data_IF_908432089985
#
_entry.id   IF_908432089985
#
_cell.length_a   1.000
_cell.length_b   1.000
_cell.length_c   1.000
_cell.angle_alpha   90.00
_cell.angle_beta   90.00
_cell.angle_gamma   90.00
#
_symmetry.space_group_name_H-M   'P 1'
#
loop_
_entity.id
_entity.type
_entity.pdbx_description
1 polymer ?
#
# COMPACT_ATOMS: atom_id res chain seq x y z
N UNK A 1 -14.29 -20.16 8.05
CA UNK A 1 -13.38 -19.33 6.58
C UNK A 1 -13.29 -17.28 7.52
N UNK A 2 -13.99 -16.95 7.95
CA UNK A 2 -13.84 -15.80 8.33
C UNK A 2 -12.82 -15.53 9.38
N UNK A 3 -12.33 -16.42 10.01
CA UNK A 3 -10.63 -16.11 10.78
C UNK A 3 -9.58 -15.86 10.16
N UNK A 4 -9.75 -16.97 8.77
CA UNK A 4 -8.47 -17.06 7.96
C UNK A 4 -8.20 -15.62 6.95
N UNK A 5 -9.71 -15.22 6.90
CA UNK A 5 -9.45 -13.73 6.26
C UNK A 5 -9.15 -12.80 6.91
N UNK A 6 -9.70 -12.54 7.95
CA UNK A 6 -9.24 -11.69 9.38
C UNK A 6 -8.16 -11.53 9.51
N UNK A 7 -7.41 -12.88 9.12
CA UNK A 7 -6.21 -12.53 9.96
C UNK A 7 -5.17 -12.27 8.93
N UNK A 8 -5.51 -12.14 7.60
CA UNK A 8 -4.83 -11.82 6.00
C UNK A 8 -4.78 -10.40 6.34
N UNK A 9 -6.26 -9.81 6.32
CA UNK A 9 -6.87 -8.40 6.05
C UNK A 9 -6.32 -7.67 7.31
N UNK A 10 -6.21 -7.99 8.34
CA UNK A 10 -5.70 -6.70 9.52
C UNK A 10 -4.57 -6.06 9.45
N UNK A 11 -3.52 -6.74 8.94
CA UNK A 11 -2.27 -6.13 8.85
C UNK A 11 -2.31 -4.93 7.30
N UNK A 12 -3.01 -4.97 6.32
CA UNK A 12 -2.60 -3.75 5.86
C UNK A 12 -4.41 -3.24 6.26
N UNK A 13 -5.23 -3.46 6.85
CA UNK A 13 -6.23 -2.61 7.00
C UNK A 13 -6.16 -1.78 8.04
N UNK A 14 -4.79 -2.27 9.11
CA UNK A 14 -4.49 -1.32 9.97
C UNK A 14 -3.30 0.04 9.47
N UNK A 15 -2.75 -0.53 8.30
CA UNK A 15 -1.72 0.36 7.51
C UNK A 15 -3.16 1.47 6.44
N UNK A 16 -3.89 1.11 5.96
CA UNK A 16 -5.06 1.99 5.63
C UNK A 16 -5.84 3.05 6.78
N UNK A 17 -5.84 2.38 7.64
CA UNK A 17 -6.51 3.29 9.26
C UNK A 17 -5.15 4.25 9.14
N UNK A 18 -4.23 3.72 9.47
CA UNK A 18 -3.05 5.10 9.22
C UNK A 18 -2.96 6.05 8.70
N UNK A 19 -3.22 5.63 7.38
CA UNK A 19 -3.30 6.08 5.75
C UNK A 19 -4.18 7.52 6.02
N UNK A 20 -5.56 7.13 6.88
CA UNK A 20 -6.56 8.00 6.41
C UNK A 20 -6.42 8.96 7.43
N UNK A 21 -6.04 8.25 8.70
CA UNK A 21 -5.67 9.12 9.91
C UNK A 21 -4.39 10.28 9.72
N UNK A 22 -3.25 10.17 9.02
CA UNK A 22 -1.95 10.88 8.10
C UNK A 22 -2.83 11.63 7.37
N UNK A 23 -3.75 11.41 6.52
CA UNK A 23 -3.92 12.21 5.11
C UNK A 23 -5.14 13.14 5.56
N UNK A 24 -6.19 12.62 6.53
CA UNK A 24 -7.25 13.36 6.14
C UNK A 24 -7.58 14.14 7.71
N UNK A 25 -7.10 13.08 9.04
CA UNK A 25 -7.11 13.92 10.26
C UNK A 25 -6.11 14.93 10.53
N UNK A 26 -4.69 15.07 9.84
CA UNK A 26 -3.75 16.07 10.45
C UNK A 26 -3.70 17.20 10.20
N UNK A 27 -3.52 18.22 11.09
CA UNK A 27 -3.20 19.42 10.36
C UNK A 27 -2.17 19.87 9.02
N UNK A 28 -2.37 20.52 8.10
CA UNK A 28 -1.47 20.73 7.14
C UNK A 28 -0.54 21.60 8.26
N UNK A 29 -0.86 22.76 9.12
CA UNK A 29 -0.45 23.47 9.63
C UNK A 29 0.88 23.02 10.59
N UNK A 30 0.95 21.78 11.08
CA UNK A 30 1.52 21.28 12.41
C UNK A 30 2.95 20.22 11.51
N UNK A 31 2.79 20.40 10.31
CA UNK A 31 3.80 20.15 9.25
C UNK A 31 4.75 20.89 9.68
N UNK A 32 6.03 20.65 9.70
CA UNK A 32 7.19 21.32 10.04
C UNK A 32 7.95 21.21 8.60
N UNK A 33 8.33 22.55 8.03
CA UNK A 33 8.43 22.66 6.51
C UNK A 33 9.81 22.07 6.57
N UNK A 34 10.05 20.98 5.72
CA UNK A 34 11.25 20.34 5.31
C UNK A 34 12.09 20.84 5.11
N UNK A 35 13.22 21.94 5.04
CA UNK A 35 14.31 22.62 4.46
C UNK A 35 14.76 21.17 3.15
N UNK A 36 15.02 20.44 3.19
CA UNK A 36 14.96 19.86 1.93
C UNK A 36 14.08 20.24 0.75
N UNK A 37 14.58 20.92 -0.33
CA UNK A 37 13.91 20.94 -1.41
C UNK A 37 14.61 20.00 -2.21
N UNK A 38 13.49 18.51 -2.07
CA UNK A 38 13.61 17.90 -3.08
C UNK A 38 12.56 18.39 -4.59
N UNK A 39 13.63 17.44 -5.45
CA UNK A 39 12.63 17.97 -7.19
C UNK A 39 11.32 17.39 -6.93
N UNK A 40 10.88 16.92 -6.24
CA UNK A 40 9.39 16.08 -5.90
C UNK A 40 8.82 16.58 -4.76
N UNK A 41 7.55 17.15 -4.63
CA UNK A 41 7.46 17.80 -3.11
C UNK A 41 7.22 16.78 -1.95
N UNK A 42 7.49 16.86 -0.83
CA UNK A 42 7.86 15.61 0.40
C UNK A 42 6.58 14.78 0.81
N UNK A 43 5.23 15.80 0.47
CA UNK A 43 3.98 14.85 0.47
C UNK A 43 4.22 14.04 -0.42
N UNK A 44 4.41 14.33 -1.63
CA UNK A 44 3.77 12.93 -3.29
C UNK A 44 4.99 11.86 -2.15
N UNK A 45 5.67 12.33 -1.74
CA UNK A 45 6.88 10.99 -1.97
C UNK A 45 6.28 10.30 -0.51
N UNK A 46 5.89 10.45 0.43
CA UNK A 46 5.01 9.99 1.36
C UNK A 46 3.50 9.47 0.58
N UNK A 47 3.23 9.92 0.15
CA UNK A 47 2.16 8.85 -0.64
C UNK A 47 2.70 8.15 -1.26
N UNK A 48 3.40 8.19 -2.34
CA UNK A 48 4.07 6.90 -2.86
C UNK A 48 4.27 5.86 -1.90
N UNK A 49 5.62 6.42 -0.41
CA UNK A 49 5.90 4.96 0.49
C UNK A 49 4.31 4.84 0.88
N UNK A 50 3.74 5.56 1.68
CA UNK A 50 2.33 5.03 2.29
C UNK A 50 1.56 3.67 1.37
N UNK A 51 1.65 4.00 0.26
CA UNK A 51 0.88 3.01 -0.80
C UNK A 51 1.58 1.68 -1.53
N UNK A 52 2.84 2.45 -1.03
CA UNK A 52 3.83 1.51 -1.50
C UNK A 52 3.84 0.15 -0.53
N UNK A 53 4.08 1.09 0.96
CA UNK A 53 3.73 -0.25 1.97
C UNK A 53 2.41 -1.06 2.34
N UNK A 54 1.67 -0.45 1.93
CA UNK A 54 0.47 -0.88 2.07
C UNK A 54 -0.08 -1.86 0.88
N UNK A 55 0.54 -1.77 0.13
CA UNK A 55 0.24 -2.62 -0.88
C UNK A 55 1.09 -4.04 -1.19
N UNK A 56 2.45 -3.48 -0.14
CA UNK A 56 3.72 -4.26 0.07
C UNK A 56 3.21 -5.44 1.17
N UNK A 57 3.13 -4.95 2.30
CA UNK A 57 2.16 -5.78 3.20
C UNK A 57 0.67 -6.47 3.08
N UNK A 58 0.22 -5.74 2.04
CA UNK A 58 -0.93 -6.83 1.58
C UNK A 58 -0.65 -8.15 0.55
N UNK A 59 0.72 -7.54 0.26
CA UNK A 59 0.91 -9.06 -0.81
C UNK A 59 1.98 -9.76 -0.45
N UNK A 60 2.68 -9.18 0.78
CA UNK A 60 4.32 -10.43 1.58
C UNK A 60 3.04 -11.41 2.06
N UNK A 61 1.94 -10.41 3.16
CA UNK A 61 1.48 -11.37 3.91
C UNK A 61 0.51 -12.20 3.24
N UNK A 62 0.02 -12.30 2.22
CA UNK A 62 -0.91 -13.38 0.89
C UNK A 62 0.36 -14.16 0.81
N UNK A 63 1.45 -14.21 0.20
CA UNK A 63 2.22 -14.98 0.06
C UNK A 63 3.10 -15.35 1.03
N UNK A 64 3.03 -14.87 2.14
CA UNK A 64 3.73 -15.76 3.29
C UNK A 64 2.60 -16.88 3.58
N UNK A 65 1.72 -16.56 3.53
CA UNK A 65 0.70 -17.20 4.46
C UNK A 65 0.68 -18.42 3.09
N UNK A 66 0.37 -18.38 2.11
CA UNK A 66 0.22 -19.34 0.86
C UNK A 66 1.45 -20.13 0.81
N UNK A 67 2.75 -19.96 1.44
CA UNK A 67 3.86 -20.18 1.52
C UNK A 67 4.55 -20.23 -0.62
N UNK A 68 3.96 -19.36 -1.16
CA UNK A 68 4.14 -19.20 -2.23
C UNK A 68 3.38 -19.52 -3.45
N UNK A 69 2.44 -20.48 -3.08
CA UNK A 69 1.18 -21.27 -3.66
C UNK A 69 0.37 -20.19 -3.58
N UNK A 70 0.22 -19.11 -4.66
CA UNK A 70 -0.74 -18.20 -4.80
C UNK A 70 -1.18 -17.84 -6.07
N UNK A 71 -2.55 -17.32 -6.19
CA UNK A 71 -2.94 -17.39 -7.67
C UNK A 71 -2.54 -15.78 -7.58
N UNK A 72 -1.73 -15.45 -8.86
CA UNK A 72 -1.28 -14.13 -9.23
C UNK A 72 -1.90 -13.34 -9.48
N UNK A 73 -3.48 -13.43 -9.91
CA UNK A 73 -4.62 -12.50 -10.35
C UNK A 73 -4.79 -11.95 -8.79
N UNK A 74 -5.28 -13.39 -8.06
CA UNK A 74 -5.22 -12.92 -6.67
C UNK A 74 -4.78 -11.68 -5.90
N UNK A 75 -3.38 -11.68 -6.03
CA UNK A 75 -2.78 -11.01 -5.80
C UNK A 75 -2.89 -9.77 -6.32
N UNK A 76 -2.71 -9.82 -7.56
CA UNK A 76 -2.79 -8.54 -8.29
C UNK A 76 -4.33 -7.42 -7.89
N UNK A 77 -5.67 -8.27 -7.61
CA UNK A 77 -6.62 -7.60 -7.03
C UNK A 77 -6.55 -7.01 -5.70
N UNK A 78 -6.33 -7.99 -5.09
CA UNK A 78 -5.97 -7.57 -3.33
C UNK A 78 -4.82 -6.41 -3.50
N UNK A 79 -3.75 -6.49 -3.68
CA UNK A 79 -2.22 -5.64 -3.32
C UNK A 79 -2.23 -4.52 -4.42
N UNK A 80 -3.18 -4.41 -5.86
CA UNK A 80 -3.19 -2.99 -6.37
C UNK A 80 -4.36 -2.88 -6.32
N UNK A 81 -5.40 -3.32 -6.97
CA UNK A 81 -6.55 -2.97 -7.17
C UNK A 81 -6.97 -2.19 -5.83
N UNK A 82 -7.84 -2.59 -4.65
CA UNK A 82 -7.75 -2.49 -3.25
C UNK A 82 -7.12 -1.18 -2.93
N UNK A 83 -5.67 -1.58 -2.93
CA UNK A 83 -5.20 -0.17 -2.53
C UNK A 83 -5.79 1.47 -3.41
N UNK A 84 -5.40 1.34 -4.21
CA UNK A 84 -5.54 1.94 -5.51
C UNK A 84 -7.21 2.77 -5.58
N UNK A 85 -8.06 1.84 -5.56
CA UNK A 85 -9.55 2.01 -5.27
C UNK A 85 -9.25 2.90 -4.20
N UNK A 86 -8.40 2.37 -2.61
CA UNK A 86 -8.97 3.29 -1.70
C UNK A 86 -7.92 4.41 -1.78
N UNK A 87 -6.84 4.58 -2.28
CA UNK A 87 -6.62 6.18 -2.14
C UNK A 87 -7.05 6.87 -3.45
N UNK A 88 -7.88 6.74 -4.41
CA UNK A 88 -8.92 7.76 -5.13
C UNK A 88 -10.09 8.11 -4.15
N UNK A 89 -10.47 6.80 -3.59
CA UNK A 89 -11.80 7.35 -2.33
C UNK A 89 -11.17 7.89 -1.76
N UNK A 90 -10.05 7.63 -0.81
CA UNK A 90 -9.64 9.46 0.52
C UNK A 90 -9.38 10.28 -0.31
N UNK A 91 -8.61 10.59 -1.88
CA UNK A 91 -8.64 11.90 -2.21
C UNK A 91 -9.85 12.98 -2.76
N UNK A 92 -10.93 12.09 -2.93
CA UNK A 92 -12.47 12.40 -3.06
C UNK A 92 -12.78 12.69 -1.91
N UNK A 93 -13.07 12.35 -1.03
CA UNK A 93 -12.73 12.53 0.87
C UNK A 93 -12.10 13.54 1.24
N UNK A 94 -11.17 14.04 1.20
CA UNK A 94 -10.18 14.82 0.72
C UNK A 94 -10.82 16.46 0.58
N UNK A 95 -10.93 16.48 -0.57
CA UNK A 95 -11.18 17.15 -1.36
C UNK A 95 -12.88 17.94 -1.38
N UNK A 96 -14.07 16.87 -1.00
CA UNK A 96 -15.12 17.46 -0.60
C UNK A 96 -15.08 17.87 0.70
N UNK A 97 -14.89 16.76 1.81
CA UNK A 97 -15.05 17.25 3.22
C UNK A 97 -13.90 17.76 4.30
N UNK A 98 -13.13 17.92 3.88
CA UNK A 98 -11.97 18.47 4.20
C UNK A 98 -11.35 20.20 3.85
N UNK A 99 -11.77 20.76 4.44
CA UNK A 99 -12.02 22.48 3.33
C UNK A 99 -10.11 23.02 4.06
N UNK A 100 -9.20 22.92 3.18
CA UNK A 100 -7.57 23.48 3.31
C UNK A 100 -7.08 21.83 3.13
N UNK A 101 -7.46 21.20 2.28
CA UNK A 101 -6.79 19.91 1.46
C UNK A 101 -7.16 20.15 0.47
N UNK A 102 -5.99 20.01 -0.63
CA UNK A 102 -6.26 20.48 -1.85
C UNK A 102 -6.33 18.63 -2.48
N UNK A 103 -7.15 18.16 -2.92
CA UNK A 103 -6.92 16.55 -3.31
C UNK A 103 -6.77 16.77 -4.52
N UNK A 104 -4.96 16.33 -4.89
CA UNK A 104 -4.44 16.48 -6.06
C UNK A 104 -4.33 15.76 -7.07
N UNK A 105 -4.34 15.47 -8.00
CA UNK A 105 -4.65 14.29 -9.02
C UNK A 105 -2.87 13.85 -8.98
N UNK A 106 -2.30 14.45 -8.88
CA UNK A 106 -0.86 14.29 -8.50
C UNK A 106 -0.26 13.28 -7.37
N UNK A 107 -0.99 13.30 -6.23
CA UNK A 107 -1.31 12.92 -4.83
C UNK A 107 -1.58 11.34 -5.54
N UNK A 108 -2.72 10.97 -6.01
CA UNK A 108 -3.07 10.29 -6.59
C UNK A 108 -2.57 9.35 -7.42
N UNK A 109 -1.52 9.95 -8.64
CA UNK A 109 -0.28 9.41 -8.81
C UNK A 109 0.29 8.60 -8.54
N UNK A 110 0.87 9.44 -7.36
CA UNK A 110 2.27 9.03 -6.57
C UNK A 110 1.79 7.64 -5.89
N UNK A 111 0.43 7.69 -5.45
CA UNK A 111 -0.30 6.42 -4.51
C UNK A 111 0.00 5.26 -5.78
N UNK A 112 -0.91 5.61 -6.70
CA UNK A 112 -0.80 4.45 -8.31
C UNK A 112 0.54 3.88 -8.21
N UNK A 113 1.42 4.92 -8.24
CA UNK A 113 2.38 4.64 -9.07
C UNK A 113 3.24 3.85 -7.70
N UNK A 114 3.19 4.39 -6.26
CA UNK A 114 3.66 2.95 -5.00
C UNK A 114 3.00 1.55 -5.00
N UNK A 115 1.75 1.90 -5.42
CA UNK A 115 1.17 0.46 -5.61
C UNK A 115 1.90 -0.40 -6.82
N UNK A 116 2.00 0.35 -7.81
CA UNK A 116 2.85 -0.77 -8.64
C UNK A 116 4.26 -0.62 -8.60
N UNK A 117 4.86 0.06 -7.57
CA UNK A 117 6.17 -0.05 -7.06
C UNK A 117 6.50 -1.81 -6.36
N UNK A 118 5.32 -1.38 -5.59
CA UNK A 118 5.61 -2.42 -5.28
C UNK A 118 5.23 -4.09 -5.70
N UNK A 119 4.43 -4.02 -6.91
CA UNK A 119 4.64 -5.76 -7.57
C UNK A 119 5.96 -6.04 -7.81
N UNK A 120 7.19 -5.74 -8.46
CA UNK A 120 8.43 -6.29 -8.69
C UNK A 120 8.85 -7.04 -7.65
N UNK A 121 8.74 -6.26 -6.21
CA UNK A 121 9.34 -6.78 -5.26
C UNK A 121 8.10 -7.95 -4.66
N UNK A 122 6.70 -8.06 -5.01
CA UNK A 122 6.26 -8.75 -4.42
C UNK A 122 6.53 -10.15 -5.20
N UNK A 123 6.65 -9.67 -6.60
CA UNK A 123 6.67 -11.49 -7.26
C UNK A 123 8.25 -11.86 -7.30
N UNK A 124 9.12 -11.26 -7.10
CA UNK A 124 10.32 -11.44 -6.50
C UNK A 124 10.25 -12.24 -4.85
N UNK A 125 10.18 -11.69 -3.46
CA UNK A 125 9.57 -12.62 -2.91
C UNK A 125 8.77 -13.63 -2.95
N UNK A 126 7.85 -13.75 -3.84
CA UNK A 126 7.21 -14.88 -4.27
C UNK A 126 7.68 -16.33 -4.24
N UNK A 127 9.13 -15.76 -5.41
CA UNK A 127 9.48 -16.35 -6.41
C UNK A 127 10.47 -17.18 -5.18
N UNK A 128 11.42 -16.19 -4.21
CA UNK A 128 12.52 -16.50 -3.24
C UNK A 128 11.63 -17.44 -2.23
N UNK A 129 10.53 -17.20 -1.58
CA UNK A 129 9.58 -18.61 -1.35
C UNK A 129 9.57 -19.48 -1.68
N UNK A 130 8.94 -19.56 -2.98
CA UNK A 130 9.07 -20.69 -3.74
C UNK A 130 10.04 -21.42 -3.94
N UNK A 131 11.23 -20.94 -4.31
CA UNK A 131 12.31 -21.92 -4.12
C UNK A 131 13.04 -22.51 -2.86
N UNK A 132 12.64 -21.48 -1.72
CA UNK A 132 13.23 -22.39 -0.28
C UNK A 132 12.13 -23.88 -0.08
N UNK A 133 10.48 -23.93 -0.45
CA UNK A 133 9.95 -24.58 -0.36
C UNK A 133 10.05 -26.15 -1.36
N UNK A 134 10.59 -25.71 -2.49
CA UNK A 134 11.29 -27.03 -3.45
C UNK A 134 12.56 -27.94 -3.07
N UNK A 135 13.51 -26.69 -2.32
CA UNK A 135 14.46 -27.09 -1.93
C UNK A 135 14.70 -28.15 -0.25
N UNK A 136 13.20 -27.57 0.67
CA UNK A 136 13.07 -27.86 1.87
C UNK A 136 12.31 -30.06 1.20
N UNK A 137 11.72 -29.99 0.10
CA UNK A 137 11.07 -31.27 -0.39
C UNK A 137 12.26 -32.23 -0.71
N UNK A 138 13.52 -31.61 -1.24
CA UNK A 138 14.30 -32.64 -2.12
C UNK A 138 15.06 -32.86 -1.23
N UNK A 139 15.02 -32.77 0.39
CA UNK A 139 15.76 -33.39 1.46
C UNK A 139 15.00 -34.09 2.56
#
# INVERSE_FOLDING_TARGET
MLKRIVRYTWPPAVIAVIIFYLCCLIPTDDIPDVGFQFFIPADKIVHFLMYFGLAGVASFNYIFYKKGHIIILKLVVFAILVPIIYGGVIEIIQAEYFPGRSGDWYDFLADALGVLASLPISLWFRRFMLNRQLQEEDI
#
